data_IF_318255581070
#
_entry.id   IF_318255581070
#
_cell.length_a   1.000
_cell.length_b   1.000
_cell.length_c   1.000
_cell.angle_alpha   90.00
_cell.angle_beta   90.00
_cell.angle_gamma   90.00
#
_symmetry.space_group_name_H-M   'P 1'
#
loop_
_entity.id
_entity.type
_entity.pdbx_description
1 polymer ?
#
# COMPACT_ATOMS: atom_id res chain seq x y z
N UNK A 1 -41.34 -74.48 33.98
CA UNK A 1 -41.13 -73.25 34.82
C UNK A 1 -39.86 -72.53 34.37
N UNK A 2 -39.47 -71.19 33.97
CA UNK A 2 -38.60 -70.74 34.31
C UNK A 2 -37.19 -71.68 33.66
N UNK A 3 -36.25 -70.38 32.59
CA UNK A 3 -36.11 -69.22 32.27
C UNK A 3 -35.21 -68.79 30.90
N UNK A 4 -35.99 -68.52 30.17
CA UNK A 4 -35.03 -68.32 28.61
C UNK A 4 -34.00 -66.93 28.96
N UNK A 5 -32.58 -66.69 29.59
CA UNK A 5 -32.14 -65.62 29.55
C UNK A 5 -31.44 -65.23 28.17
N UNK A 6 -32.04 -63.82 27.50
CA UNK A 6 -31.73 -63.71 26.53
C UNK A 6 -30.11 -62.94 26.64
N UNK A 7 -29.26 -62.81 25.58
CA UNK A 7 -27.94 -62.78 25.44
C UNK A 7 -28.20 -60.90 25.30
N UNK A 8 -28.32 -60.04 26.00
CA UNK A 8 -27.86 -58.63 25.25
C UNK A 8 -26.76 -58.20 25.22
N UNK A 9 -26.76 -57.91 23.45
CA UNK A 9 -25.64 -57.15 22.93
C UNK A 9 -25.59 -56.15 22.85
N UNK A 10 -24.92 -55.10 23.87
CA UNK A 10 -24.54 -53.65 23.79
C UNK A 10 -23.88 -52.96 22.85
N UNK A 11 -24.28 -52.77 21.67
CA UNK A 11 -23.85 -51.65 20.67
C UNK A 11 -23.44 -50.75 21.24
N UNK A 12 -22.11 -50.18 21.94
CA UNK A 12 -21.49 -49.06 21.99
C UNK A 12 -21.57 -48.48 21.01
N UNK A 13 -22.25 -47.30 20.62
CA UNK A 13 -22.30 -46.18 20.23
C UNK A 13 -20.87 -45.30 20.26
N UNK A 14 -19.65 -45.32 19.96
CA UNK A 14 -19.06 -44.41 19.58
C UNK A 14 -19.71 -42.74 18.43
N UNK A 15 -19.56 -42.20 19.36
CA UNK A 15 -19.99 -40.79 18.65
C UNK A 15 -18.76 -40.37 18.10
N UNK A 16 -18.40 -40.58 16.96
CA UNK A 16 -17.10 -39.85 15.92
C UNK A 16 -18.05 -38.88 16.41
N UNK A 17 -17.40 -37.54 17.39
CA UNK A 17 -17.91 -36.17 16.94
C UNK A 17 -16.82 -35.37 15.72
N UNK A 18 -17.35 -35.52 14.83
CA UNK A 18 -16.62 -34.53 13.64
C UNK A 18 -16.22 -33.23 13.92
N UNK A 19 -15.21 -32.80 14.86
CA UNK A 19 -14.87 -31.36 14.74
C UNK A 19 -14.72 -31.00 13.52
N UNK A 20 -15.97 -30.03 13.32
CA UNK A 20 -16.02 -29.20 11.96
C UNK A 20 -14.69 -28.58 12.18
N UNK A 21 -14.05 -28.22 10.78
CA UNK A 21 -12.64 -27.48 10.65
C UNK A 21 -12.96 -26.21 11.25
N UNK A 22 -12.12 -25.81 12.40
CA UNK A 22 -11.91 -24.16 13.18
C UNK A 22 -11.82 -23.44 12.14
N UNK A 23 -13.14 -22.63 11.91
CA UNK A 23 -12.88 -21.67 10.68
C UNK A 23 -12.06 -20.69 11.13
N UNK A 24 -11.21 -20.54 9.67
CA UNK A 24 -9.73 -19.17 10.60
C UNK A 24 -10.61 -17.89 10.38
N UNK A 25 -10.18 -17.92 12.14
CA UNK A 25 -10.36 -16.35 12.33
C UNK A 25 -9.67 -15.35 11.66
N UNK A 26 -10.49 -15.08 10.62
CA UNK A 26 -10.42 -13.70 10.16
C UNK A 26 -9.98 -12.35 11.25
N UNK A 27 -9.16 -11.88 10.75
CA UNK A 27 -8.38 -10.23 11.36
C UNK A 27 -9.60 -9.67 11.50
N UNK A 28 -9.75 -8.73 12.43
CA UNK A 28 -10.95 -8.12 13.08
C UNK A 28 -10.55 -6.79 13.19
N UNK A 29 -10.06 -5.77 12.32
CA UNK A 29 -9.70 -4.17 12.02
C UNK A 29 -10.16 -3.11 13.15
N UNK A 30 -11.33 -4.18 14.01
CA UNK A 30 -11.55 -3.47 15.40
C UNK A 30 -10.56 -3.76 16.55
N UNK A 31 -10.42 -4.85 16.29
CA UNK A 31 -9.08 -5.34 17.49
C UNK A 31 -7.39 -4.68 16.75
N UNK A 32 -6.44 -3.61 17.84
CA UNK A 32 -5.38 -2.93 17.44
C UNK A 32 -4.14 -4.03 16.99
N UNK A 33 -4.34 -4.90 17.52
CA UNK A 33 -3.16 -6.06 16.65
C UNK A 33 -3.59 -6.76 15.44
N UNK A 34 -4.61 -6.98 15.31
CA UNK A 34 -5.48 -7.16 14.16
C UNK A 34 -5.41 -6.29 12.91
N UNK A 35 -5.53 -5.21 13.14
CA UNK A 35 -5.63 -3.44 12.42
C UNK A 35 -4.17 -3.56 11.92
N UNK A 36 -3.29 -3.61 13.10
CA UNK A 36 -1.46 -3.55 12.26
C UNK A 36 -1.33 -4.38 11.65
N UNK A 37 -1.91 -5.59 11.74
CA UNK A 37 -1.42 -6.93 10.78
C UNK A 37 -2.62 -6.89 9.29
N UNK A 38 -3.62 -6.08 9.24
CA UNK A 38 -4.08 -5.96 7.90
C UNK A 38 -3.23 -4.43 7.65
N UNK A 39 -3.08 -3.44 8.10
CA UNK A 39 -2.38 -2.35 7.68
C UNK A 39 -1.10 -2.94 7.01
N UNK A 40 -0.32 -4.11 7.71
CA UNK A 40 1.41 -4.37 6.94
C UNK A 40 0.55 -5.36 5.77
N UNK A 41 -0.22 -6.16 5.80
CA UNK A 41 -0.64 -6.93 4.51
C UNK A 41 -1.34 -6.71 3.60
N UNK A 42 -1.98 -4.74 3.77
CA UNK A 42 -2.18 -4.52 2.59
C UNK A 42 -1.01 -3.35 2.09
N UNK A 43 0.23 -3.46 2.85
CA UNK A 43 1.34 -2.27 2.24
C UNK A 43 2.08 -3.33 1.66
N UNK A 44 2.35 -4.11 2.14
CA UNK A 44 3.47 -5.36 1.35
C UNK A 44 2.94 -6.80 0.93
N UNK A 45 1.34 -7.22 1.05
CA UNK A 45 0.70 -7.89 0.13
C UNK A 45 1.40 -9.36 0.88
N UNK A 46 2.60 -9.03 1.78
CA UNK A 46 2.99 -10.57 1.73
C UNK A 46 2.99 -10.49 3.30
N UNK A 47 2.53 -11.58 4.14
CA UNK A 47 2.58 -11.64 5.53
C UNK A 47 3.84 -12.03 6.36
N UNK A 48 4.93 -12.59 5.77
CA UNK A 48 6.20 -12.23 6.24
C UNK A 48 6.97 -11.40 5.74
N UNK A 49 7.97 -11.29 6.39
CA UNK A 49 9.13 -10.35 6.52
C UNK A 49 9.96 -10.69 5.17
N UNK A 50 9.44 -10.37 4.02
CA UNK A 50 9.55 -10.89 2.54
C UNK A 50 9.73 -9.58 1.65
N UNK A 51 11.08 -9.30 0.73
CA UNK A 51 10.40 -8.59 -0.35
C UNK A 51 9.35 -8.55 -0.85
N UNK A 52 8.81 -7.51 -1.41
CA UNK A 52 7.59 -7.40 -2.56
C UNK A 52 7.76 -6.35 -3.67
N UNK A 53 7.08 -6.09 -4.60
CA UNK A 53 6.62 -5.02 -5.33
C UNK A 53 5.44 -4.64 -5.87
N UNK A 54 5.32 -3.51 -5.59
CA UNK A 54 4.39 -2.87 -6.78
C UNK A 54 4.73 -2.11 -7.92
N UNK A 55 4.11 -2.44 -8.68
CA UNK A 55 3.87 -1.79 -9.83
C UNK A 55 2.77 -0.87 -10.34
N UNK A 56 3.32 0.28 -11.14
CA UNK A 56 2.36 1.31 -11.31
C UNK A 56 2.72 2.22 -12.91
N UNK A 57 1.70 2.08 -13.29
CA UNK A 57 2.32 2.88 -15.09
C UNK A 57 0.90 3.62 -15.13
N UNK A 58 1.03 5.06 -15.67
CA UNK A 58 0.50 6.26 -15.50
C UNK A 58 0.61 7.16 -16.74
N UNK A 59 0.20 8.06 -17.31
CA UNK A 59 0.05 9.45 -17.79
C UNK A 59 0.43 10.85 -16.86
N UNK A 60 1.23 11.58 -17.66
CA UNK A 60 2.30 12.53 -16.96
C UNK A 60 1.77 13.33 -18.07
N UNK A 61 0.65 14.41 -17.38
CA UNK A 61 0.63 15.61 -18.14
C UNK A 61 1.16 16.98 -17.55
N UNK A 62 1.02 17.69 -18.15
CA UNK A 62 1.26 19.15 -17.66
C UNK A 62 -0.07 20.21 -18.57
N UNK A 63 0.34 21.02 -17.38
CA UNK A 63 -0.75 22.00 -16.79
C UNK A 63 -0.39 23.33 -17.10
N UNK A 64 -1.03 24.37 -17.25
CA UNK A 64 -0.57 25.81 -17.80
C UNK A 64 -1.52 26.54 -17.66
N UNK A 65 -1.79 27.60 -17.18
CA UNK A 65 -3.02 28.54 -16.92
C UNK A 65 -3.66 28.74 -18.58
N UNK A 66 -4.90 28.66 -19.21
CA UNK A 66 -4.69 29.41 -20.60
C UNK A 66 -4.68 28.26 -21.73
N UNK A 67 -4.57 27.43 -21.26
CA UNK A 67 -3.68 25.90 -21.98
C UNK A 67 -4.42 25.02 -21.95
N UNK A 68 -4.68 23.47 -22.88
CA UNK A 68 -5.90 22.90 -22.65
C UNK A 68 -4.17 21.78 -21.94
N UNK A 69 -4.26 20.43 -21.30
CA UNK A 69 -3.51 19.98 -20.33
C UNK A 69 -2.78 19.49 -21.55
N UNK A 70 -1.12 19.06 -21.48
CA UNK A 70 -0.49 18.29 -22.34
C UNK A 70 0.06 17.10 -22.18
N UNK A 71 -0.02 16.04 -22.56
CA UNK A 71 0.66 14.60 -22.56
C UNK A 71 1.92 14.83 -23.08
N UNK A 72 2.80 14.93 -21.31
CA UNK A 72 4.41 15.03 -21.96
C UNK A 72 5.21 13.84 -21.67
N UNK A 73 4.53 12.39 -20.70
CA UNK A 73 5.19 11.30 -20.97
C UNK A 73 4.21 10.14 -20.24
N UNK A 74 4.60 8.99 -21.21
CA UNK A 74 3.39 8.19 -19.93
C UNK A 74 5.41 7.54 -18.66
N UNK A 75 4.45 7.20 -17.50
CA UNK A 75 5.39 6.57 -16.41
C UNK A 75 5.00 5.31 -16.15
N UNK A 76 6.49 4.79 -16.41
CA UNK A 76 6.20 3.38 -15.69
C UNK A 76 7.28 3.23 -14.33
N UNK A 77 6.85 2.63 -13.31
CA UNK A 77 7.29 2.94 -11.48
C UNK A 77 7.00 1.54 -11.69
N UNK A 78 8.08 1.14 -10.29
CA UNK A 78 8.07 0.57 -9.41
C UNK A 78 8.39 0.85 -7.77
N UNK A 79 8.31 0.12 -6.62
CA UNK A 79 8.63 0.05 -5.25
C UNK A 79 8.79 -1.19 -5.06
N UNK A 80 9.90 -1.79 -4.74
CA UNK A 80 10.17 -2.80 -3.97
C UNK A 80 10.20 -2.43 -2.10
N UNK A 81 9.24 -2.98 -1.81
CA UNK A 81 9.33 -2.71 -0.53
C UNK A 81 9.46 -4.23 0.63
N UNK A 82 9.30 -3.88 2.14
CA UNK A 82 9.52 -4.93 2.69
C UNK A 82 8.94 -4.49 4.16
N UNK A 83 8.13 -5.00 4.63
CA UNK A 83 7.49 -4.51 5.98
C UNK A 83 8.32 -5.54 7.45
N UNK A 84 9.78 -4.51 7.64
CA UNK A 84 9.94 -5.48 9.06
C UNK A 84 9.04 -5.65 10.38
N UNK A 85 9.32 -6.42 10.69
CA UNK A 85 8.50 -6.74 11.53
C UNK A 85 9.54 -5.85 13.06
N UNK A 86 8.68 -5.28 14.18
CA UNK A 86 9.12 -4.27 15.22
C UNK A 86 8.93 -4.72 16.89
N UNK A 87 9.37 -4.50 17.72
CA UNK A 87 9.22 -4.56 18.99
C UNK A 87 9.34 -3.49 19.61
N UNK A 88 8.25 -3.19 20.33
CA UNK A 88 8.40 -1.70 21.41
C UNK A 88 7.72 -2.04 23.02
N UNK A 89 8.61 -2.04 24.07
CA UNK A 89 7.82 -2.58 25.48
C UNK A 89 6.81 -2.06 25.57
N UNK A 90 6.21 -1.13 25.28
CA UNK A 90 5.00 -0.32 25.80
C UNK A 90 4.33 -0.36 24.48
N UNK A 91 4.42 -0.26 23.45
CA UNK A 91 3.76 -0.21 22.10
C UNK A 91 3.20 -1.38 21.73
N UNK A 92 3.88 -2.85 22.01
CA UNK A 92 3.58 -3.99 21.49
C UNK A 92 4.82 -4.38 20.34
N UNK A 93 3.68 -5.52 19.58
CA UNK A 93 4.37 -5.90 18.37
C UNK A 93 4.31 -5.53 16.86
N UNK A 94 4.99 -4.57 16.29
CA UNK A 94 4.71 -3.99 15.13
C UNK A 94 5.24 -3.98 13.69
N UNK A 95 5.34 -3.37 12.89
CA UNK A 95 5.83 -3.65 11.84
C UNK A 95 6.45 -2.11 10.90
N UNK A 96 7.30 -2.21 10.51
CA UNK A 96 7.99 -0.99 9.52
C UNK A 96 7.97 -1.17 7.80
N UNK A 97 7.87 -0.02 7.42
CA UNK A 97 7.96 -0.25 5.59
C UNK A 97 9.67 -0.02 5.60
N UNK A 98 10.14 -0.45 4.64
CA UNK A 98 11.55 -0.37 4.08
C UNK A 98 11.44 -0.25 2.75
N UNK A 99 11.56 0.52 2.18
CA UNK A 99 11.47 0.53 0.51
C UNK A 99 12.66 1.78 -0.38
N UNK A 100 12.91 1.26 -1.39
CA UNK A 100 13.15 2.05 -2.70
C UNK A 100 12.29 2.43 -3.91
N UNK A 101 12.22 3.25 -4.67
CA UNK A 101 11.18 3.24 -6.04
C UNK A 101 11.74 4.15 -6.66
N UNK A 102 11.75 3.45 -8.22
CA UNK A 102 11.66 4.09 -9.19
C UNK A 102 10.89 4.51 -10.70
N UNK A 103 11.39 5.47 -10.84
CA UNK A 103 10.27 5.95 -12.05
C UNK A 103 10.49 6.18 -13.27
N UNK A 104 10.15 5.49 -14.27
CA UNK A 104 10.84 5.98 -15.74
C UNK A 104 10.09 6.94 -16.70
N UNK A 105 10.36 7.85 -17.24
CA UNK A 105 9.83 8.73 -18.08
C UNK A 105 10.27 7.98 -19.29
N UNK A 106 8.54 8.05 -20.34
CA UNK A 106 8.82 7.68 -21.57
C UNK A 106 8.11 8.29 -22.34
N UNK A 107 8.51 7.79 -23.55
CA UNK A 107 8.18 9.03 -24.39
C UNK A 107 6.47 8.51 -25.10
N UNK A 108 5.43 9.49 -24.47
CA UNK A 108 4.59 9.33 -25.44
C UNK A 108 3.49 8.62 -26.72
N UNK A 109 4.82 8.58 -27.36
CA UNK A 109 4.30 7.73 -28.80
C UNK A 109 5.02 6.48 -29.20
N UNK A 110 6.26 6.31 -28.37
CA UNK A 110 6.81 5.29 -28.45
C UNK A 110 7.00 4.44 -27.36
N UNK A 111 6.74 5.01 -26.34
CA UNK A 111 6.93 3.77 -24.95
C UNK A 111 8.37 4.20 -24.42
N UNK A 112 9.21 4.45 -25.10
CA UNK A 112 10.97 4.21 -25.46
C UNK A 112 11.42 5.32 -23.60
N UNK A 113 11.99 4.71 -23.00
CA UNK A 113 12.58 5.77 -22.29
C UNK A 113 13.43 6.69 -22.77
N UNK A 114 13.23 8.05 -22.09
CA UNK A 114 13.58 9.13 -22.52
C UNK A 114 15.04 9.57 -22.08
N UNK A 115 15.99 10.04 -22.39
CA UNK A 115 16.98 10.48 -22.42
C UNK A 115 17.23 12.19 -22.22
N UNK A 116 16.41 12.41 -23.24
CA UNK A 116 16.21 14.01 -23.70
C UNK A 116 14.88 14.17 -24.56
N UNK A 117 14.40 15.37 -23.86
CA UNK A 117 12.83 15.61 -24.40
C UNK A 117 12.84 17.20 -25.04
N UNK A 118 12.21 17.25 -25.99
CA UNK A 118 11.81 18.32 -26.47
C UNK A 118 10.37 19.36 -25.31
N UNK A 119 10.52 20.31 -24.71
CA UNK A 119 9.58 21.16 -24.15
C UNK A 119 8.64 21.57 -24.54
N UNK A 120 7.42 21.20 -24.60
CA UNK A 120 5.89 21.68 -25.94
C UNK A 120 5.54 23.41 -25.55
N UNK A 121 6.65 23.71 -24.38
CA UNK A 121 5.63 24.97 -23.92
C UNK A 121 6.73 25.89 -24.16
N UNK A 122 8.69 25.48 -24.39
CA UNK A 122 8.94 26.60 -24.56
C UNK A 122 10.29 26.29 -25.64
N UNK A 123 10.49 24.84 -26.50
CA UNK A 123 10.81 24.42 -27.52
C UNK A 123 12.15 24.13 -27.19
N UNK A 124 12.38 24.00 -25.82
CA UNK A 124 14.14 23.45 -25.27
C UNK A 124 14.11 22.02 -25.60
N UNK A 125 15.44 21.78 -25.57
CA UNK A 125 15.53 20.51 -25.66
C UNK A 125 16.50 20.33 -24.18
N UNK A 126 15.56 19.63 -23.60
CA UNK A 126 16.46 19.25 -22.00
C UNK A 126 16.62 17.66 -21.41
N UNK A 127 17.72 17.47 -20.92
CA UNK A 127 17.64 16.11 -20.24
C UNK A 127 16.71 16.02 -19.63
N UNK A 128 16.27 14.49 -19.57
CA UNK A 128 14.80 13.80 -18.90
C UNK A 128 15.29 13.22 -17.56
N UNK A 129 15.06 13.79 -16.32
CA UNK A 129 15.22 12.96 -14.67
C UNK A 129 14.56 12.05 -14.48
N UNK A 130 14.74 11.00 -14.61
CA UNK A 130 13.82 10.35 -13.69
C UNK A 130 14.13 9.74 -12.44
N UNK A 131 12.78 9.16 -11.65
CA UNK A 131 12.61 9.62 -10.54
C UNK A 131 13.88 8.41 -9.37
N UNK A 132 14.24 8.39 -8.36
CA UNK A 132 15.32 6.94 -8.37
C UNK A 132 15.21 7.20 -6.62
N UNK A 133 14.26 7.31 -5.96
CA UNK A 133 13.92 7.69 -4.58
C UNK A 133 14.59 6.67 -3.30
N UNK A 134 15.60 7.16 -2.39
CA UNK A 134 16.39 6.23 -1.79
C UNK A 134 16.53 6.55 -0.55
N UNK A 135 16.25 6.68 0.36
CA UNK A 135 14.55 5.72 0.83
C UNK A 135 13.11 6.28 1.45
N UNK A 136 12.54 5.27 0.79
CA UNK A 136 10.84 5.73 0.43
C UNK A 136 10.58 4.52 2.15
N UNK A 137 11.20 5.07 2.80
CA UNK A 137 11.00 4.26 4.18
C UNK A 137 9.55 4.74 5.02
N UNK A 138 8.92 4.08 5.42
CA UNK A 138 7.41 4.46 6.85
C UNK A 138 8.34 4.69 8.07
N UNK A 139 7.55 5.10 8.65
CA UNK A 139 7.41 5.16 10.62
C UNK A 139 6.54 3.41 10.77
N UNK A 140 7.36 3.51 12.09
CA UNK A 140 6.98 2.24 12.60
C UNK A 140 5.34 2.42 13.17
N UNK A 141 4.28 1.21 12.62
CA UNK A 141 3.19 1.39 13.54
C UNK A 141 3.17 0.16 14.45
N UNK A 142 2.92 0.38 15.13
CA UNK A 142 2.26 -0.30 16.35
C UNK A 142 0.84 -0.53 16.86
N UNK A 143 0.31 -1.79 17.95
CA UNK A 143 -1.03 -1.72 18.03
C UNK A 143 -1.60 -0.54 19.58
N UNK A 144 0.01 -0.15 19.60
CA UNK A 144 -1.15 1.09 20.98
C UNK A 144 -0.20 2.44 20.38
N UNK A 145 -0.77 3.45 19.58
CA UNK A 145 0.04 4.41 19.65
C UNK A 145 1.42 5.19 20.43
N UNK A 146 1.64 6.31 20.24
CA UNK A 146 3.14 7.02 21.19
C UNK A 146 1.77 8.08 21.99
N UNK A 147 0.34 7.92 22.07
CA UNK A 147 -0.38 8.44 22.63
C UNK A 147 -1.24 7.87 23.83
N UNK A 148 -0.68 6.32 23.44
CA UNK A 148 -1.71 5.69 24.70
C UNK A 148 -2.66 4.61 24.02
N UNK A 149 -3.42 5.60 22.84
CA UNK A 149 -4.34 5.06 22.82
C UNK A 149 -3.82 3.72 21.43
N UNK A 150 -5.00 2.64 21.26
CA UNK A 150 -5.25 1.85 19.99
C UNK A 150 -5.45 2.16 18.71
N UNK A 151 -4.34 1.57 18.31
CA UNK A 151 -4.39 1.49 16.71
C UNK A 151 -5.69 1.30 16.29
N UNK A 152 -6.30 2.52 15.41
CA UNK A 152 -7.51 2.21 14.61
C UNK A 152 -7.12 2.51 13.05
N UNK A 153 -7.60 1.51 11.80
CA UNK A 153 -7.13 2.07 10.41
C UNK A 153 -8.46 3.30 9.77
N UNK A 154 -8.48 4.73 10.29
CA UNK A 154 -9.55 5.55 10.26
C UNK A 154 -9.94 5.87 8.88
N UNK A 155 -9.25 5.42 7.99
CA UNK A 155 -9.63 5.48 6.41
C UNK A 155 -9.89 3.72 5.76
N UNK A 156 -10.33 2.72 6.44
CA UNK A 156 -10.76 1.90 6.21
C UNK A 156 -12.33 1.84 5.82
N UNK A 157 -12.90 0.89 4.86
CA UNK A 157 -14.07 0.93 4.39
C UNK A 157 -14.17 -0.21 3.85
N UNK A 158 -14.59 -1.02 4.02
CA UNK A 158 -15.55 -2.00 2.90
C UNK A 158 -17.07 -1.23 2.63
N UNK A 159 -16.77 -2.46 1.26
CA UNK A 159 -18.09 -2.26 0.04
C UNK A 159 -17.98 -3.61 -0.43
N UNK A 160 -18.71 -4.33 -0.04
CA UNK A 160 -19.27 -5.92 -0.87
C UNK A 160 -18.01 -6.72 0.24
N UNK A 161 -17.34 -6.99 -0.86
CA UNK A 161 -15.88 -8.12 -0.96
C UNK A 161 -15.04 -7.48 -0.88
N UNK A 162 -14.80 -5.67 -1.32
CA UNK A 162 -13.84 -5.00 -1.30
C UNK A 162 -13.29 -4.44 0.16
N UNK A 163 -11.80 -4.19 0.85
CA UNK A 163 -11.74 -3.05 1.77
C UNK A 163 -10.83 -2.07 0.83
N UNK A 164 -11.23 -0.97 1.14
CA UNK A 164 -10.64 0.31 0.68
C UNK A 164 -9.91 0.96 1.55
N UNK A 165 -8.36 1.30 2.00
CA UNK A 165 -7.90 2.41 2.73
C UNK A 165 -6.57 3.69 1.87
N UNK A 166 -7.89 4.40 1.64
CA UNK A 166 -7.02 5.96 0.86
C UNK A 166 -6.22 6.14 1.85
N UNK A 167 -4.92 6.95 1.93
CA UNK A 167 -4.27 7.75 2.09
C UNK A 167 -3.72 8.88 0.95
N UNK A 168 -3.94 10.52 1.94
CA UNK A 168 -3.29 11.74 0.97
C UNK A 168 -2.24 12.08 2.44
N UNK A 169 -1.38 12.51 0.88
CA UNK A 169 0.11 13.11 1.72
C UNK A 169 -0.30 14.91 0.87
N UNK A 170 -0.61 15.75 1.86
CA UNK A 170 -0.41 16.83 0.95
C UNK A 170 1.33 17.25 1.62
N UNK A 171 1.76 18.00 1.10
CA UNK A 171 3.38 18.04 0.71
C UNK A 171 3.81 19.70 0.52
N UNK A 172 3.87 20.44 1.69
CA UNK A 172 4.23 21.93 1.89
C UNK A 172 5.71 22.18 2.28
N UNK A 173 6.81 22.03 1.69
CA UNK A 173 8.13 22.89 2.43
C UNK A 173 9.11 23.45 1.06
N UNK A 174 9.60 24.06 1.92
CA UNK A 174 10.78 25.04 1.64
C UNK A 174 11.33 24.45 0.53
N UNK A 175 11.58 25.03 -1.26
CA UNK A 175 11.55 23.94 -2.35
C UNK A 175 13.11 24.18 -2.54
N UNK A 176 13.80 22.83 -2.79
CA UNK A 176 15.09 23.19 -2.29
C UNK A 176 16.20 23.28 -2.95
N UNK A 177 15.38 23.68 -4.97
CA UNK A 177 15.54 24.78 -5.42
C UNK A 177 15.75 26.03 -5.69
N UNK A 178 15.03 26.35 -4.44
CA UNK A 178 15.06 27.98 -4.26
C UNK A 178 16.78 28.30 -4.26
N UNK A 179 16.57 29.93 -4.51
CA UNK A 179 17.23 30.48 -4.76
C UNK A 179 17.61 30.75 -6.15
N UNK A 180 19.04 30.55 -6.95
CA UNK A 180 19.39 31.11 -8.40
C UNK A 180 17.79 30.50 -9.37
N UNK A 181 16.61 29.39 -8.95
CA UNK A 181 15.95 29.34 -10.01
C UNK A 181 14.16 29.62 -9.22
N UNK A 182 14.15 30.58 -8.20
CA UNK A 182 13.32 30.92 -7.42
C UNK A 182 11.74 31.78 -7.90
N UNK A 183 12.35 32.51 -8.92
CA UNK A 183 11.03 33.06 -10.17
C UNK A 183 10.59 32.26 -11.00
N UNK A 184 11.52 30.66 -11.12
CA UNK A 184 10.13 29.87 -11.47
C UNK A 184 10.08 28.96 -11.04
N UNK A 185 10.50 28.17 -9.89
CA UNK A 185 9.49 27.33 -9.12
C UNK A 185 8.96 27.94 -7.86
N UNK A 186 9.06 29.14 -7.61
CA UNK A 186 9.05 29.69 -6.30
C UNK A 186 9.63 29.41 -5.41
N UNK A 187 9.10 29.97 -4.14
CA UNK A 187 10.13 29.30 -2.33
C UNK A 187 9.63 28.43 -2.04
N UNK A 188 8.46 27.67 -2.19
CA UNK A 188 7.68 26.36 -1.55
C UNK A 188 7.25 25.42 -2.59
N UNK A 189 7.40 24.12 -2.27
CA UNK A 189 7.29 23.56 -3.18
C UNK A 189 5.66 22.82 -2.58
N UNK A 190 5.02 22.69 -3.32
CA UNK A 190 3.47 22.59 -3.20
C UNK A 190 3.19 21.03 -4.35
N UNK A 191 3.16 20.31 -3.28
CA UNK A 191 2.51 18.98 -4.29
C UNK A 191 1.10 17.81 -3.04
N UNK A 192 0.87 16.93 -4.61
CA UNK A 192 -0.66 16.41 -3.16
C UNK A 192 0.07 15.22 -3.77
N UNK A 193 -0.29 14.08 -3.06
CA UNK A 193 -0.35 12.71 -3.67
C UNK A 193 -1.66 11.97 -2.68
N UNK A 194 -2.54 10.84 -3.94
CA UNK A 194 -3.47 10.43 -3.47
C UNK A 194 -3.32 9.11 -3.48
N UNK A 195 -3.78 8.33 -2.82
CA UNK A 195 -3.22 6.78 -2.92
C UNK A 195 -4.53 6.10 -2.87
N UNK A 196 -4.86 4.90 -3.51
CA UNK A 196 -6.08 4.30 -3.52
C UNK A 196 -6.02 3.62 -3.11
N UNK A 197 -5.55 2.23 -1.34
CA UNK A 197 -5.42 0.88 -1.72
C UNK A 197 -6.65 0.41 -1.84
N UNK A 198 -6.40 -0.58 -1.75
CA UNK A 198 -7.60 -1.76 -2.08
C UNK A 198 -7.46 -3.08 -2.23
N UNK A 199 -8.08 -4.31 -1.19
CA UNK A 199 -7.90 -5.77 -1.44
C UNK A 199 -9.00 -6.69 -1.46
N UNK A 200 -8.82 -7.47 -1.83
CA UNK A 200 -10.35 -8.70 -1.66
C UNK A 200 -10.43 -8.76 0.19
N UNK A 201 -11.68 -9.04 0.77
CA UNK A 201 -11.58 -8.54 2.16
C UNK A 201 -11.34 -10.44 2.62
N UNK A 202 -11.84 -11.71 1.75
CA UNK A 202 -11.24 -12.52 1.84
C UNK A 202 -9.65 -13.02 1.99
N UNK A 203 -8.96 -11.81 0.98
CA UNK A 203 -7.90 -12.45 1.02
C UNK A 203 -6.97 -11.79 2.05
N UNK A 204 -7.25 -9.96 2.47
CA UNK A 204 -6.38 -9.35 3.18
C UNK A 204 -7.04 -9.38 5.07
N UNK A 205 -7.99 -10.14 4.89
CA UNK A 205 -8.02 -10.64 6.48
C UNK A 205 -7.94 -12.21 6.79
N UNK A 206 -7.58 -13.10 5.91
CA UNK A 206 -6.94 -14.21 6.31
C UNK A 206 -5.66 -14.48 6.49
N UNK A 207 -5.54 -14.60 7.49
CA UNK A 207 -4.10 -14.54 8.58
C UNK A 207 -3.61 -15.71 7.74
N UNK A 208 -4.30 -16.71 6.97
CA UNK A 208 -3.12 -18.20 6.35
C UNK A 208 -3.62 -17.80 4.86
N UNK A 209 -3.64 -16.83 4.43
CA UNK A 209 -3.06 -16.48 3.10
C UNK A 209 -1.64 -16.41 3.38
N UNK A 210 -0.38 -16.05 2.54
CA UNK A 210 1.05 -15.67 2.71
C UNK A 210 0.71 -14.23 2.03
N UNK A 211 -0.10 -14.17 0.70
CA UNK A 211 -0.36 -12.96 0.28
C UNK A 211 -1.85 -12.35 0.39
N UNK A 212 -2.08 -11.16 0.26
CA UNK A 212 -3.11 -10.42 0.16
C UNK A 212 -3.63 -9.72 -0.77
N UNK A 213 -2.50 -10.13 -1.72
CA UNK A 213 -2.46 -9.12 -3.36
C UNK A 213 -3.80 -8.00 -3.36
N UNK A 214 -3.06 -7.07 -2.66
CA UNK A 214 -3.26 -5.10 -2.56
C UNK A 214 -2.99 -4.15 -3.90
N UNK A 215 -3.77 -3.70 -4.16
CA UNK A 215 -4.04 -3.09 -5.14
C UNK A 215 -3.59 -1.49 -5.04
N UNK A 216 -2.77 -1.06 -5.77
CA UNK A 216 -3.05 0.47 -5.41
C UNK A 216 -3.64 1.62 -6.75
N UNK A 217 -3.88 2.64 -6.77
CA UNK A 217 -3.91 3.91 -7.75
C UNK A 217 -3.27 4.63 -7.24
N UNK A 218 -2.69 5.67 -7.60
CA UNK A 218 -1.69 6.52 -7.09
C UNK A 218 -2.07 8.05 -8.05
N UNK A 219 -2.58 9.20 -7.97
CA UNK A 219 -2.45 10.78 -8.50
C UNK A 219 -1.91 11.12 -7.44
N UNK A 220 -0.87 12.23 -8.62
CA UNK A 220 0.27 12.90 -8.01
C UNK A 220 -0.02 14.26 -9.07
N UNK A 221 -0.16 15.48 -7.73
CA UNK A 221 -0.61 16.88 -8.27
C UNK A 221 0.42 17.66 -8.19
N UNK A 222 1.17 18.53 -8.69
CA UNK A 222 2.56 18.58 -8.20
C UNK A 222 2.50 20.08 -9.25
N UNK A 223 4.01 21.16 -8.53
CA UNK A 223 4.27 21.58 -9.13
C UNK A 223 5.02 21.31 -10.22
N UNK A 224 5.68 22.35 -11.44
CA UNK A 224 6.30 21.66 -12.30
C UNK A 224 7.36 20.82 -11.52
N UNK A 225 8.09 19.79 -11.82
CA UNK A 225 9.10 18.78 -11.27
C UNK A 225 10.97 20.01 -11.60
N UNK A 226 11.48 20.31 -10.64
CA UNK A 226 13.01 20.78 -11.29
C UNK A 226 13.27 20.86 -12.22
#
# INVERSE_FOLDING_TARGET
MKFTQSLMMSVSLLAAGFAAPAAAQMLDPAKPEDAVQISKRLQCGVSEDKPAVYHWSGNIYGRSPGQPDKLLFKGEGMNIRRCVEVTDPKQGKGWRLVSREVMLMLDPVTGEVLREWTNPYTGQKVEVMHIHNDPVNGRPNFPIGSDGKPYKISSLRESGPWVFMPFEAPLFYTNPLQGEYQKYVGGTYHAMEIFDFAALKSELYNSKTPTAYPMVSWIRISQWAP
#
